data_IF_227404153836
#
_entry.id   IF_227404153836
#
_cell.length_a   1.000
_cell.length_b   1.000
_cell.length_c   1.000
_cell.angle_alpha   90.00
_cell.angle_beta   90.00
_cell.angle_gamma   90.00
#
_symmetry.space_group_name_H-M   'P 1'
#
loop_
_entity.id
_entity.type
_entity.pdbx_description
1 polymer ?
#
# COMPACT_ATOMS: atom_id res chain seq x y z
N UNK A 1 -28.61 0.91 0.05
CA UNK A 1 -27.49 0.65 -1.21
C UNK A 1 -26.77 1.45 -0.44
N UNK A 2 -25.42 0.91 -0.15
CA UNK A 2 -24.19 -0.13 -0.80
C UNK A 2 -22.86 0.00 0.29
N UNK A 3 -22.32 -1.06 0.23
CA UNK A 3 -22.02 -2.20 0.51
C UNK A 3 -21.27 -2.80 1.82
N UNK A 4 -21.19 -3.99 1.69
CA UNK A 4 -20.53 -4.70 2.96
C UNK A 4 -19.01 -4.42 3.17
N UNK A 5 -18.24 -3.73 4.15
CA UNK A 5 -17.72 -3.92 4.82
C UNK A 5 -17.18 -5.41 5.78
N UNK A 6 -17.19 -6.33 5.12
CA UNK A 6 -16.99 -7.95 6.02
C UNK A 6 -14.81 -7.21 5.06
N UNK A 7 -14.62 -6.63 6.90
CA UNK A 7 -12.91 -6.61 7.28
C UNK A 7 -13.09 -8.11 8.09
N UNK A 8 -13.01 -8.98 7.79
CA UNK A 8 -12.58 -10.19 7.96
C UNK A 8 -11.11 -10.27 7.87
N UNK A 9 -10.60 -9.63 9.16
CA UNK A 9 -9.44 -9.80 9.66
C UNK A 9 -9.11 -10.84 9.67
N UNK A 10 -8.35 -11.78 8.50
CA UNK A 10 -7.93 -12.95 8.36
C UNK A 10 -6.40 -13.20 9.47
N UNK A 11 -6.83 -14.27 10.41
CA UNK A 11 -5.93 -14.50 11.04
C UNK A 11 -5.03 -15.30 10.82
N UNK A 12 -4.06 -15.04 10.29
CA UNK A 12 -2.77 -15.71 9.83
C UNK A 12 -1.60 -15.21 10.58
N UNK A 13 -1.35 -15.44 11.45
CA UNK A 13 0.10 -15.43 12.28
C UNK A 13 1.37 -15.79 11.50
N UNK A 14 1.91 -15.50 10.39
CA UNK A 14 3.22 -15.92 10.25
C UNK A 14 3.92 -14.62 8.73
N UNK A 15 4.69 -13.91 8.99
CA UNK A 15 4.92 -12.84 7.95
C UNK A 15 4.50 -11.83 7.86
N UNK A 16 4.46 -10.73 8.35
CA UNK A 16 4.33 -9.71 8.65
C UNK A 16 5.59 -8.72 8.41
N UNK A 17 5.69 -7.83 7.63
CA UNK A 17 6.69 -6.47 7.30
C UNK A 17 6.62 -5.52 7.41
N UNK A 18 7.63 -4.54 7.65
CA UNK A 18 7.48 -3.20 7.87
C UNK A 18 7.10 -2.53 5.86
N UNK A 19 6.38 -1.73 5.31
CA UNK A 19 6.29 -1.35 4.71
C UNK A 19 6.42 0.25 4.70
N UNK A 20 6.76 1.11 3.95
CA UNK A 20 6.83 2.17 3.95
C UNK A 20 6.26 3.25 2.87
N UNK A 21 5.14 4.21 3.34
CA UNK A 21 4.49 4.53 2.30
C UNK A 21 4.73 5.92 2.25
N UNK A 22 5.42 6.90 1.30
CA UNK A 22 5.88 8.05 1.49
C UNK A 22 4.67 8.77 0.16
N UNK A 23 4.41 10.24 1.07
CA UNK A 23 3.65 10.90 -0.12
C UNK A 23 3.94 12.57 0.10
N UNK A 24 4.20 13.31 -0.92
CA UNK A 24 4.80 14.47 -0.37
C UNK A 24 5.58 15.04 0.85
N UNK A 25 6.91 13.96 0.62
CA UNK A 25 7.73 14.13 1.94
C UNK A 25 7.38 13.35 2.76
N UNK A 26 6.52 12.85 3.37
CA UNK A 26 5.58 12.01 4.33
C UNK A 26 5.80 10.58 4.41
N UNK A 27 6.66 10.38 5.39
CA UNK A 27 6.26 8.58 4.89
C UNK A 27 5.71 7.93 5.92
N UNK A 28 5.33 7.09 5.69
CA UNK A 28 4.12 6.33 7.02
C UNK A 28 4.37 5.21 7.19
N UNK A 29 5.20 4.18 8.20
CA UNK A 29 5.39 2.83 8.20
C UNK A 29 4.18 2.24 8.81
N UNK A 30 4.01 0.84 7.82
CA UNK A 30 2.79 0.19 8.04
C UNK A 30 3.15 -1.31 8.62
N UNK A 31 2.32 -2.07 9.20
CA UNK A 31 2.97 -3.82 9.50
C UNK A 31 1.95 -4.04 8.53
N UNK A 32 2.37 -4.96 7.53
CA UNK A 32 1.41 -5.50 6.66
C UNK A 32 2.19 -6.93 6.43
N UNK A 33 0.68 -7.82 5.67
CA UNK A 33 1.05 -9.16 5.20
C UNK A 33 1.64 -9.23 4.03
N UNK A 34 2.43 -9.58 3.43
CA UNK A 34 3.14 -9.90 2.01
C UNK A 34 1.97 -10.82 1.33
N UNK A 35 1.26 -11.83 1.69
CA UNK A 35 0.02 -12.50 1.31
C UNK A 35 -1.10 -11.66 1.25
N UNK A 36 -1.20 -10.22 1.73
CA UNK A 36 -2.76 -9.86 1.73
C UNK A 36 -2.72 -8.76 0.64
N UNK A 37 -4.00 -8.21 0.43
CA UNK A 37 -3.94 -7.42 -1.04
C UNK A 37 -3.26 -5.80 -0.13
N UNK A 38 -2.60 -4.75 -1.36
CA UNK A 38 -2.00 -4.02 -0.82
C UNK A 38 -3.33 -3.11 -0.94
N UNK A 39 -4.72 -2.82 -1.14
CA UNK A 39 -5.76 -2.20 -1.00
C UNK A 39 -5.78 -1.82 0.26
N UNK A 40 -5.97 -2.65 2.00
CA UNK A 40 -5.94 -2.35 2.49
C UNK A 40 -5.28 -0.87 3.13
N UNK A 41 -3.99 -1.07 3.45
CA UNK A 41 -2.95 -0.59 3.26
C UNK A 41 -2.69 0.86 2.41
N UNK A 42 -3.13 1.03 1.28
CA UNK A 42 -3.14 2.03 0.77
C UNK A 42 -4.20 2.97 0.98
N UNK A 43 -5.33 2.22 1.69
CA UNK A 43 -6.84 3.01 1.76
C UNK A 43 -6.32 3.14 3.09
N UNK A 44 -5.81 2.50 4.09
CA UNK A 44 -5.47 3.50 5.43
C UNK A 44 -4.67 4.36 5.05
N UNK A 45 -3.77 4.55 4.28
CA UNK A 45 -2.77 5.75 3.94
C UNK A 45 -3.75 6.66 3.73
N UNK A 46 -4.44 6.33 2.42
CA UNK A 46 -4.95 7.71 1.86
C UNK A 46 -6.27 8.14 3.50
N UNK A 47 -6.60 7.43 4.07
CA UNK A 47 -7.08 7.83 5.32
C UNK A 47 -6.65 8.56 6.07
N UNK A 48 -5.27 8.28 6.74
CA UNK A 48 -4.86 8.47 7.52
C UNK A 48 -4.21 10.25 6.86
N UNK A 49 -4.05 10.28 5.58
CA UNK A 49 -3.24 11.78 5.05
C UNK A 49 -4.55 12.75 4.02
N UNK A 50 -5.72 12.17 5.00
CA UNK A 50 -6.62 12.73 4.38
C UNK A 50 -6.78 12.86 3.02
N UNK A 51 -6.81 12.00 2.27
CA UNK A 51 -6.58 11.73 0.36
C UNK A 51 -7.71 10.82 -0.29
N UNK A 52 -8.19 11.10 -1.30
CA UNK A 52 -8.61 9.48 -1.80
C UNK A 52 -7.79 9.21 -2.70
N UNK A 53 -7.96 7.67 -2.46
CA UNK A 53 -7.36 6.68 -3.45
C UNK A 53 -7.17 7.01 -5.27
N UNK A 54 -8.24 7.32 -5.87
CA UNK A 54 -8.34 8.31 -7.27
C UNK A 54 -7.52 9.67 -7.65
N UNK A 55 -7.37 10.14 -6.24
CA UNK A 55 -6.35 11.04 -6.56
C UNK A 55 -4.45 10.76 -6.30
N UNK A 56 -4.18 9.58 -5.97
CA UNK A 56 -2.69 9.28 -5.78
C UNK A 56 -2.84 8.41 -6.89
N UNK A 57 -1.39 8.17 -7.67
CA UNK A 57 -0.74 6.78 -8.02
C UNK A 57 0.10 6.54 -6.81
N UNK A 58 0.11 5.20 -6.59
CA UNK A 58 1.19 4.73 -5.91
C UNK A 58 1.95 3.67 -7.06
N UNK A 59 3.33 3.86 -6.45
CA UNK A 59 4.46 3.07 -7.30
C UNK A 59 5.52 3.15 -6.39
N UNK A 60 5.80 1.58 -6.92
CA UNK A 60 6.88 0.43 -5.92
C UNK A 60 7.74 0.22 -7.31
N UNK A 61 9.06 0.93 -6.52
CA UNK A 61 10.19 0.16 -7.74
C UNK A 61 10.11 0.58 -9.43
N UNK A 62 9.11 1.84 -9.71
CA UNK A 62 8.77 1.78 -10.87
C UNK A 62 7.66 1.09 -11.43
N UNK A 63 7.09 0.33 -10.66
CA UNK A 63 5.74 -0.06 -10.96
C UNK A 63 4.72 0.37 -10.19
N UNK A 64 3.79 0.44 -11.07
CA UNK A 64 2.57 1.34 -10.42
C UNK A 64 1.57 0.46 -9.80
N UNK A 65 0.99 0.67 -8.89
CA UNK A 65 0.08 -0.26 -7.87
C UNK A 65 -1.46 -0.05 -8.33
N UNK A 66 -1.72 0.38 -9.29
CA UNK A 66 -3.29 0.39 -10.05
C UNK A 66 -4.16 0.02 -9.13
N UNK A 67 -4.13 -1.73 -9.07
CA UNK A 67 -5.13 -2.68 -8.68
C UNK A 67 -4.82 -2.85 -7.35
N UNK A 68 -4.89 -2.15 -6.27
CA UNK A 68 -4.55 -2.80 -4.68
C UNK A 68 -5.29 -4.27 -4.15
N UNK A 69 -6.06 -4.04 -4.58
CA UNK A 69 -7.07 -5.23 -4.61
C UNK A 69 -6.64 -6.69 -5.37
N UNK A 70 -5.98 -6.98 -6.35
CA UNK A 70 -5.30 -7.72 -7.14
C UNK A 70 -3.94 -8.18 -6.71
N UNK A 71 -3.21 -7.05 -6.21
CA UNK A 71 -1.58 -6.92 -6.26
C UNK A 71 -1.24 -6.98 -4.82
N UNK A 72 -0.55 -8.18 -4.57
CA UNK A 72 -0.50 -8.09 -2.81
C UNK A 72 1.41 -7.65 -3.04
N UNK A 73 2.17 -7.40 -1.67
CA UNK A 73 3.39 -7.25 -1.61
C UNK A 73 4.09 -8.19 -2.16
N UNK A 74 3.72 -9.12 -2.30
CA UNK A 74 5.24 -10.98 -2.91
C UNK A 74 4.86 -10.52 -4.35
N UNK A 75 3.72 -10.13 -4.94
CA UNK A 75 3.76 -9.79 -6.43
C UNK A 75 4.93 -8.84 -7.26
N UNK A 76 4.80 -7.70 -5.94
CA UNK A 76 5.79 -6.62 -6.41
C UNK A 76 7.01 -7.32 -5.92
N UNK A 77 7.36 -7.85 -5.32
CA UNK A 77 8.81 -8.54 -4.42
C UNK A 77 9.17 -7.52 -3.86
N UNK A 78 7.96 -6.99 -2.69
CA UNK A 78 8.46 -6.53 -1.83
C UNK A 78 9.08 -7.10 -0.48
N UNK A 79 10.08 -7.17 -0.23
CA UNK A 79 10.78 -7.39 0.39
C UNK A 79 11.91 -6.55 1.34
N UNK A 80 12.68 -7.03 2.72
CA UNK A 80 13.36 -6.56 2.81
C UNK A 80 14.75 -6.53 2.30
N UNK A 81 15.42 -5.70 2.20
CA UNK A 81 16.46 -5.82 1.69
C UNK A 81 17.80 -6.52 2.47
N UNK A 82 19.44 -6.43 2.19
CA UNK A 82 19.94 -7.51 3.06
C UNK A 82 20.55 -6.42 4.56
N UNK A 83 20.37 -5.00 3.62
CA UNK A 83 20.41 -3.92 5.07
C UNK A 83 19.84 -4.06 6.53
N UNK A 84 18.06 -4.37 5.92
CA UNK A 84 17.27 -4.50 6.79
C UNK A 84 16.19 -3.52 6.44
N UNK A 85 16.11 -2.72 5.05
CA UNK A 85 15.30 -1.38 4.67
C UNK A 85 14.04 -2.00 4.75
N UNK A 86 12.79 -1.58 5.05
CA UNK A 86 11.54 -1.83 4.52
C UNK A 86 11.30 -1.30 3.18
N UNK A 87 10.51 -2.27 2.30
CA UNK A 87 10.16 -1.43 0.88
C UNK A 87 9.20 -0.25 0.92
N UNK A 88 9.77 0.64 0.26
CA UNK A 88 9.25 2.04 -0.09
C UNK A 88 7.96 2.26 -0.81
N UNK A 89 6.70 2.90 -0.83
CA UNK A 89 5.75 3.10 -1.48
C UNK A 89 5.81 4.28 -1.81
N UNK A 90 5.87 5.07 -3.04
CA UNK A 90 5.88 6.30 -3.51
C UNK A 90 4.83 6.51 -3.89
N UNK A 91 3.51 7.44 -3.66
CA UNK A 91 2.64 7.72 -4.00
C UNK A 91 2.81 9.25 -4.58
N UNK A 92 2.01 9.25 -5.24
CA UNK A 92 1.95 10.74 -6.72
C UNK A 92 0.77 11.06 -6.97
N UNK A 93 0.94 12.70 -6.84
CA UNK A 93 -0.74 13.05 -7.65
C UNK A 93 -1.48 12.69 -8.19
N UNK A 94 -2.17 12.31 -8.85
CA UNK A 94 -2.79 11.49 -10.32
C UNK A 94 -3.00 13.17 -10.93
N UNK A 95 -2.00 13.45 -11.93
CA UNK A 95 -1.95 14.70 -12.84
C UNK A 95 -2.81 14.34 -13.65
N UNK A 96 -4.32 14.61 -13.73
CA UNK A 96 -4.65 14.24 -15.07
C UNK A 96 -4.85 15.84 -16.04
N UNK A 97 -3.62 14.65 -17.12
CA UNK A 97 -3.38 16.44 -17.81
C UNK A 97 -4.14 17.04 -18.41
N UNK A 98 -4.24 18.22 -18.10
CA UNK A 98 -5.26 19.11 -19.51
C UNK A 98 -5.62 18.65 -20.72
#
# INVERSE_FOLDING_TARGET
MTAEDHDQAEQGESKKMHIVVTFNDKPLTFLYSKTKPLEKLLLKFCENMNLERNQIRFTYNGQSIRNGAEVTAKQMEMEVDEDGEPPIIEGHMFQEGG
#
